data_IF_559505956276
#
_entry.id   IF_559505956276
#
_cell.length_a   1.000
_cell.length_b   1.000
_cell.length_c   1.000
_cell.angle_alpha   90.00
_cell.angle_beta   90.00
_cell.angle_gamma   90.00
#
_symmetry.space_group_name_H-M   'P 1'
#
loop_
_entity.id
_entity.type
_entity.pdbx_description
1 polymer ?
#
# COMPACT_ATOMS: atom_id res chain seq x y z
N UNK A 1 -37.53 19.00 -32.75
CA UNK A 1 -36.59 17.86 -31.91
C UNK A 1 -35.74 17.02 -32.79
N UNK A 2 -34.44 17.44 -32.66
CA UNK A 2 -33.26 16.71 -33.22
C UNK A 2 -33.13 15.13 -32.19
N UNK A 3 -33.33 14.31 -32.54
CA UNK A 3 -32.83 12.94 -32.08
C UNK A 3 -31.66 12.85 -31.71
N UNK A 4 -30.57 13.22 -30.61
CA UNK A 4 -29.40 12.51 -30.30
C UNK A 4 -29.28 11.92 -30.78
N UNK A 5 -28.13 11.45 -32.09
CA UNK A 5 -27.60 10.38 -32.53
C UNK A 5 -26.17 10.15 -31.22
N UNK A 6 -26.62 9.07 -30.46
CA UNK A 6 -25.52 8.41 -29.44
C UNK A 6 -24.53 7.76 -30.71
N UNK A 7 -23.27 8.38 -30.94
CA UNK A 7 -22.17 7.87 -30.60
C UNK A 7 -21.84 6.68 -29.65
N UNK A 8 -22.80 5.75 -29.52
CA UNK A 8 -22.20 4.51 -29.03
C UNK A 8 -21.94 3.18 -29.95
N UNK A 9 -22.08 2.77 -31.52
CA UNK A 9 -21.86 1.97 -31.95
C UNK A 9 -20.36 1.94 -32.76
N UNK A 10 -19.34 2.52 -31.99
CA UNK A 10 -18.54 1.70 -32.79
C UNK A 10 -17.92 0.86 -32.26
N UNK A 11 -17.61 -0.22 -33.69
CA UNK A 11 -17.19 -1.42 -33.37
C UNK A 11 -15.71 -1.66 -33.49
N UNK A 12 -15.36 -2.14 -31.95
CA UNK A 12 -13.47 -1.90 -32.21
C UNK A 12 -12.93 -3.23 -32.95
N UNK A 13 -11.98 -2.79 -33.84
CA UNK A 13 -10.96 -3.92 -34.18
C UNK A 13 -10.02 -4.67 -32.71
N UNK A 14 -9.47 -5.63 -33.17
CA UNK A 14 -8.69 -6.79 -32.75
C UNK A 14 -7.25 -5.51 -31.80
N UNK A 15 -7.29 -4.68 -32.49
CA UNK A 15 -5.73 -3.65 -32.05
C UNK A 15 -6.57 -2.80 -31.27
N UNK A 16 -7.70 -2.44 -31.15
CA UNK A 16 -8.62 -1.24 -30.57
C UNK A 16 -8.89 -2.00 -29.48
N UNK A 17 -9.54 -3.59 -29.72
CA UNK A 17 -9.97 -3.95 -28.08
C UNK A 17 -8.57 -4.53 -27.06
N UNK A 18 -7.15 -4.94 -28.23
CA UNK A 18 -6.39 -5.11 -27.44
C UNK A 18 -5.86 -4.20 -26.42
N UNK A 19 -6.24 -2.15 -26.76
CA UNK A 19 -5.60 -1.41 -26.24
C UNK A 19 -6.93 -1.41 -25.07
N UNK A 20 -7.77 -1.56 -25.22
CA UNK A 20 -9.51 -0.84 -24.49
C UNK A 20 -9.04 -1.95 -23.24
N UNK A 21 -9.20 -3.55 -23.57
CA UNK A 21 -8.10 -4.24 -22.21
C UNK A 21 -6.85 -3.95 -21.81
N UNK A 22 -6.43 -3.63 -22.43
CA UNK A 22 -5.00 -3.83 -21.76
C UNK A 22 -3.97 -4.48 -22.49
N UNK A 23 -4.67 -5.64 -22.81
CA UNK A 23 -3.89 -6.82 -23.67
C UNK A 23 -2.77 -6.52 -24.95
N UNK A 24 -2.20 -7.56 -25.40
CA UNK A 24 -1.87 -7.62 -26.61
C UNK A 24 -2.58 -8.07 -27.64
N UNK A 25 -2.45 -7.91 -28.76
CA UNK A 25 -3.09 -8.32 -29.75
C UNK A 25 -3.17 -9.72 -30.17
N UNK A 26 -2.44 -10.31 -29.76
CA UNK A 26 -1.94 -12.20 -30.09
C UNK A 26 -2.55 -12.64 -28.75
N UNK A 27 -2.91 -11.90 -27.33
CA UNK A 27 -3.90 -12.85 -26.59
C UNK A 27 -5.58 -12.24 -26.93
N UNK A 28 -5.70 -11.49 -27.58
CA UNK A 28 -7.30 -10.75 -27.59
C UNK A 28 -7.28 -11.74 -28.77
N UNK A 29 -6.30 -11.78 -30.18
CA UNK A 29 -7.19 -13.12 -31.03
C UNK A 29 -7.08 -14.43 -30.34
N UNK A 30 -6.66 -14.73 -29.77
CA UNK A 30 -6.55 -16.40 -28.65
C UNK A 30 -8.12 -16.51 -28.24
N UNK A 31 -8.33 -15.33 -27.59
CA UNK A 31 -9.43 -15.25 -26.68
C UNK A 31 -10.85 -15.47 -27.66
N UNK A 32 -10.92 -14.51 -28.81
CA UNK A 32 -11.82 -14.42 -29.44
C UNK A 32 -11.97 -15.99 -30.05
N UNK A 33 -10.61 -16.73 -30.74
CA UNK A 33 -10.90 -17.86 -31.55
C UNK A 33 -10.91 -18.96 -30.32
N UNK A 34 -10.90 -18.87 -29.03
CA UNK A 34 -11.57 -19.81 -28.34
C UNK A 34 -13.28 -19.32 -27.56
N UNK A 35 -13.76 -18.50 -28.57
CA UNK A 35 -14.89 -17.95 -28.30
C UNK A 35 -15.60 -17.62 -26.91
N UNK A 36 -14.52 -16.80 -26.01
CA UNK A 36 -14.58 -16.23 -24.69
C UNK A 36 -14.84 -14.73 -24.62
N UNK A 37 -15.26 -13.92 -25.79
CA UNK A 37 -15.07 -12.51 -26.07
C UNK A 37 -16.29 -12.67 -26.64
N UNK A 38 -17.38 -11.72 -26.54
CA UNK A 38 -18.45 -11.29 -27.23
C UNK A 38 -17.78 -10.26 -28.73
N UNK A 39 -18.10 -10.83 -29.49
CA UNK A 39 -17.44 -10.48 -30.73
C UNK A 39 -18.12 -10.70 -32.19
N UNK A 40 -18.33 -10.32 -32.73
CA UNK A 40 -18.62 -10.69 -34.84
C UNK A 40 -17.55 -10.58 -35.54
N UNK A 41 -17.38 -11.59 -36.40
CA UNK A 41 -16.57 -11.86 -37.49
C UNK A 41 -17.38 -10.76 -38.37
N UNK A 42 -16.32 -10.28 -39.50
CA UNK A 42 -17.20 -9.25 -40.42
C UNK A 42 -15.77 -9.45 -41.37
N UNK A 43 -15.78 -9.39 -42.29
CA UNK A 43 -15.06 -9.85 -43.69
C UNK A 43 -13.67 -10.63 -43.36
N UNK A 44 -14.03 -11.33 -43.03
CA UNK A 44 -13.12 -12.23 -42.19
C UNK A 44 -11.55 -11.51 -41.22
N UNK A 45 -12.31 -10.51 -40.16
CA UNK A 45 -12.00 -9.80 -39.21
C UNK A 45 -12.95 -9.61 -38.16
N UNK A 46 -12.26 -9.67 -36.65
CA UNK A 46 -12.86 -9.38 -35.93
C UNK A 46 -13.94 -8.25 -35.34
N UNK A 47 -14.79 -7.91 -35.04
CA UNK A 47 -15.50 -6.62 -34.49
C UNK A 47 -15.67 -6.69 -32.99
N UNK A 48 -15.94 -5.31 -32.13
CA UNK A 48 -16.23 -6.03 -30.92
C UNK A 48 -17.21 -4.80 -30.71
N UNK A 49 -17.97 -4.43 -29.91
CA UNK A 49 -18.64 -3.71 -29.41
C UNK A 49 -18.53 -3.19 -27.98
N UNK A 50 -18.05 -2.16 -28.04
CA UNK A 50 -17.54 -1.41 -26.40
C UNK A 50 -18.98 -1.68 -25.40
N UNK A 51 -19.97 -1.63 -25.31
CA UNK A 51 -20.84 -1.86 -24.63
C UNK A 51 -21.22 -3.66 -23.92
N UNK A 52 -20.94 -4.54 -25.25
CA UNK A 52 -20.76 -5.92 -25.20
C UNK A 52 -20.13 -6.11 -24.41
N UNK A 53 -18.90 -5.77 -24.56
CA UNK A 53 -17.60 -5.90 -23.61
C UNK A 53 -17.47 -5.24 -22.40
N UNK A 54 -17.76 -4.28 -22.12
CA UNK A 54 -18.54 -3.78 -20.99
C UNK A 54 -19.29 -4.73 -19.81
N UNK A 55 -20.23 -5.12 -20.18
CA UNK A 55 -21.48 -5.78 -19.51
C UNK A 55 -20.49 -7.35 -19.79
N UNK A 56 -19.68 -8.02 -20.53
CA UNK A 56 -18.97 -9.12 -20.32
C UNK A 56 -18.02 -9.40 -19.51
N UNK A 57 -17.21 -7.88 -19.17
CA UNK A 57 -16.61 -7.56 -18.08
C UNK A 57 -16.89 -7.36 -17.11
N UNK A 58 -18.60 -7.03 -16.44
CA UNK A 58 -19.49 -6.88 -15.74
C UNK A 58 -19.57 -8.27 -15.03
N UNK A 59 -20.37 -9.16 -16.10
CA UNK A 59 -20.84 -10.52 -15.47
C UNK A 59 -19.57 -11.44 -15.39
N UNK A 60 -18.54 -11.20 -15.89
CA UNK A 60 -17.43 -11.95 -15.02
C UNK A 60 -16.90 -11.77 -13.85
N UNK A 61 -16.92 -10.73 -13.44
CA UNK A 61 -16.84 -9.89 -12.18
C UNK A 61 -17.56 -10.92 -10.68
N UNK A 62 -19.00 -11.30 -11.63
CA UNK A 62 -19.89 -11.34 -10.69
C UNK A 62 -19.98 -12.86 -10.75
N UNK A 63 -20.00 -13.72 -11.58
CA UNK A 63 -19.45 -15.43 -11.86
C UNK A 63 -18.48 -16.13 -11.15
N UNK A 64 -18.85 -17.14 -10.40
CA UNK A 64 -18.30 -17.83 -9.90
C UNK A 64 -17.84 -18.59 -10.84
N UNK A 65 -16.35 -18.92 -10.88
CA UNK A 65 -15.56 -20.15 -11.36
C UNK A 65 -15.62 -20.91 -12.66
N UNK A 66 -14.74 -20.27 -13.33
CA UNK A 66 -13.46 -21.32 -14.25
C UNK A 66 -13.28 -21.07 -15.33
N UNK A 67 -12.91 -19.88 -15.64
CA UNK A 67 -12.25 -19.39 -16.39
C UNK A 67 -10.88 -18.29 -16.61
N UNK A 68 -10.71 -18.33 -15.43
CA UNK A 68 -10.11 -17.46 -14.54
C UNK A 68 -8.54 -17.32 -14.57
N UNK A 69 -7.54 -18.59 -14.98
CA UNK A 69 -6.54 -19.35 -15.52
C UNK A 69 -5.81 -18.04 -16.29
N UNK A 70 -5.91 -17.38 -17.30
CA UNK A 70 -4.90 -17.00 -18.29
C UNK A 70 -4.80 -15.31 -17.61
N UNK A 71 -5.32 -14.54 -16.79
CA UNK A 71 -5.13 -13.42 -16.67
C UNK A 71 -4.01 -13.54 -15.12
N UNK A 72 -2.60 -12.40 -15.30
CA UNK A 72 -2.28 -12.69 -13.73
C UNK A 72 -3.26 -11.92 -12.76
N UNK A 73 -3.43 -12.50 -11.79
CA UNK A 73 -4.49 -12.22 -10.25
C UNK A 73 -4.52 -10.53 -9.60
N UNK A 74 -2.89 -10.33 -9.78
CA UNK A 74 -3.43 -9.11 -9.20
C UNK A 74 -3.33 -7.43 -10.61
N UNK A 75 -3.27 -7.85 -12.03
CA UNK A 75 -3.95 -7.11 -13.17
C UNK A 75 -5.55 -6.59 -13.36
N UNK A 76 -5.95 -7.89 -12.69
CA UNK A 76 -7.74 -8.14 -12.66
C UNK A 76 -8.06 -6.84 -11.63
N UNK A 77 -7.23 -6.21 -10.80
CA UNK A 77 -7.69 -5.24 -9.55
C UNK A 77 -6.58 -3.91 -10.41
N UNK A 78 -7.08 -3.02 -10.51
CA UNK A 78 -6.43 -1.56 -11.24
C UNK A 78 -6.50 -0.79 -9.56
N UNK A 79 -4.87 -0.73 -8.97
CA UNK A 79 -4.67 0.45 -8.39
C UNK A 79 -5.34 1.52 -7.53
N UNK A 80 -6.19 2.02 -8.97
CA UNK A 80 -7.29 3.20 -8.22
C UNK A 80 -8.58 2.71 -7.80
N UNK A 81 -8.73 1.89 -7.67
CA UNK A 81 -10.01 1.22 -7.25
C UNK A 81 -9.69 0.51 -5.98
N UNK A 82 -8.55 0.17 -5.72
CA UNK A 82 -7.89 -0.19 -3.99
C UNK A 82 -7.86 1.38 -3.53
N UNK A 83 -7.25 2.07 -3.93
CA UNK A 83 -6.78 3.56 -3.49
C UNK A 83 -7.71 4.40 -3.75
N UNK A 84 -8.52 4.92 -3.22
CA UNK A 84 -9.43 6.16 -3.30
C UNK A 84 -8.82 7.37 -2.24
N UNK A 85 -9.00 8.11 -2.48
CA UNK A 85 -8.55 9.42 -1.78
C UNK A 85 -8.34 9.32 -0.24
N UNK A 86 -9.93 8.84 0.30
CA UNK A 86 -10.22 8.83 1.61
C UNK A 86 -9.92 7.63 2.07
N UNK A 87 -8.43 6.71 1.55
CA UNK A 87 -7.92 5.66 2.09
C UNK A 87 -6.12 6.36 2.37
N UNK A 88 -6.04 7.72 2.21
CA UNK A 88 -4.73 7.83 2.57
C UNK A 88 -4.93 8.46 3.81
N UNK A 89 -4.21 8.24 5.00
CA UNK A 89 -3.99 8.87 6.21
C UNK A 89 -2.43 9.44 6.36
N UNK A 90 -2.37 11.08 5.72
CA UNK A 90 -1.51 11.50 5.59
C UNK A 90 -0.33 12.00 6.69
N UNK A 91 -1.25 11.59 7.74
CA UNK A 91 -0.11 12.18 9.05
C UNK A 91 -0.86 10.87 10.01
N UNK A 92 -0.22 9.47 10.19
CA UNK A 92 -0.53 8.68 11.46
C UNK A 92 0.04 9.77 12.72
N UNK A 93 -0.60 8.92 13.59
CA UNK A 93 -0.63 9.33 15.41
C UNK A 93 0.03 8.03 15.55
N UNK A 94 0.33 6.79 15.35
CA UNK A 94 -0.06 5.81 15.94
C UNK A 94 2.65 6.09 16.26
N UNK A 95 2.58 4.72 17.12
CA UNK A 95 3.70 5.10 17.46
C UNK A 95 4.82 3.83 17.47
N UNK A 96 4.06 2.68 17.57
CA UNK A 96 4.22 1.29 17.42
C UNK A 96 3.20 1.06 16.28
N UNK A 97 3.55 -1.03 16.33
CA UNK A 97 3.60 -1.66 15.23
C UNK A 97 1.75 -1.51 15.34
N UNK A 98 1.87 -2.49 16.48
CA UNK A 98 0.53 -2.67 16.50
C UNK A 98 -0.79 -1.36 16.58
N UNK A 99 -0.52 0.03 16.92
CA UNK A 99 -1.02 0.82 16.70
C UNK A 99 -1.05 1.10 15.44
N UNK A 100 0.00 1.35 14.29
CA UNK A 100 -0.20 1.50 13.07
C UNK A 100 -1.17 0.37 12.22
N UNK A 101 -1.16 -0.32 12.91
CA UNK A 101 -2.21 -2.13 12.37
C UNK A 101 -3.72 -1.01 12.48
N UNK A 102 -3.90 -0.76 13.67
CA UNK A 102 -5.04 -0.38 14.39
C UNK A 102 -5.59 0.97 13.54
N UNK A 103 -4.72 1.63 13.57
CA UNK A 103 -5.12 3.14 12.92
C UNK A 103 -5.45 3.29 11.32
N UNK A 104 -4.85 2.43 10.76
CA UNK A 104 -5.00 1.63 9.30
C UNK A 104 -6.53 0.66 9.43
N UNK A 105 -6.39 0.08 10.00
CA UNK A 105 -7.83 -0.90 9.95
C UNK A 105 -9.15 0.22 10.28
N UNK A 106 -8.78 1.24 11.45
CA UNK A 106 -9.90 2.13 12.07
C UNK A 106 -10.39 2.48 10.78
N UNK A 107 -9.39 2.79 9.53
CA UNK A 107 -9.98 4.06 8.13
C UNK A 107 -10.74 3.08 7.49
N UNK A 108 -10.37 1.96 7.21
CA UNK A 108 -11.32 0.57 6.64
C UNK A 108 -11.99 0.37 6.79
N UNK A 109 -12.56 0.13 8.45
CA UNK A 109 -13.72 0.30 9.44
C UNK A 109 -14.56 1.71 9.20
N UNK A 110 -14.18 3.23 9.23
CA UNK A 110 -15.15 3.98 9.04
C UNK A 110 -15.30 4.09 7.75
N UNK A 111 -15.04 3.79 6.71
CA UNK A 111 -15.01 3.89 5.26
C UNK A 111 -15.81 2.71 4.90
N UNK A 112 -16.63 1.82 5.46
CA UNK A 112 -17.53 0.84 5.32
C UNK A 112 -16.99 -0.71 4.48
N UNK A 113 -15.51 -0.37 4.08
CA UNK A 113 -14.83 -1.30 3.54
C UNK A 113 -14.24 -2.21 4.37
N UNK A 114 -14.64 -2.37 5.63
CA UNK A 114 -14.55 -3.94 6.66
C UNK A 114 -15.69 -3.43 7.61
N UNK A 115 -15.98 -4.53 7.95
CA UNK A 115 -17.29 -5.09 8.74
C UNK A 115 -16.50 -5.67 10.06
N UNK A 116 -15.27 -5.99 10.30
CA UNK A 116 -14.91 -6.96 11.77
C UNK A 116 -13.48 -6.11 11.66
N UNK A 117 -13.21 -5.52 12.55
CA UNK A 117 -12.10 -4.17 12.73
C UNK A 117 -11.23 -5.48 13.74
N UNK A 118 -11.53 -5.52 14.59
CA UNK A 118 -11.12 -6.93 16.17
C UNK A 118 -10.44 -7.66 15.27
N UNK A 119 -11.54 -8.56 14.57
CA UNK A 119 -10.69 -9.98 13.48
C UNK A 119 -9.47 -9.47 12.65
N UNK A 120 -9.85 -8.32 12.32
CA UNK A 120 -8.70 -7.88 10.62
C UNK A 120 -7.00 -7.63 11.51
N UNK A 121 -7.86 -6.56 12.43
CA UNK A 121 -6.26 -6.56 13.19
C UNK A 121 -5.69 -7.82 13.70
N UNK A 122 -6.11 -8.57 14.59
CA UNK A 122 -5.40 -9.82 15.00
C UNK A 122 -5.43 -10.80 13.64
N UNK A 123 -5.63 -10.67 12.98
CA UNK A 123 -5.38 -11.51 11.46
C UNK A 123 -4.13 -11.07 10.86
N UNK A 124 -3.89 -9.67 10.49
CA UNK A 124 -2.77 -8.70 10.49
C UNK A 124 -1.60 -9.25 11.51
N UNK A 125 -2.13 -8.69 12.60
CA UNK A 125 -0.85 -9.24 13.57
C UNK A 125 -0.12 -10.22 14.05
N UNK A 126 -1.04 -11.65 13.84
CA UNK A 126 -0.65 -12.89 13.64
C UNK A 126 0.37 -12.60 12.18
N UNK A 127 -0.05 -12.42 10.97
CA UNK A 127 0.74 -12.33 9.90
C UNK A 127 2.02 -11.62 10.41
N UNK A 128 2.02 -10.51 10.63
CA UNK A 128 3.23 -9.35 11.11
C UNK A 128 4.64 -10.27 12.19
N UNK A 129 3.56 -10.95 12.87
CA UNK A 129 4.50 -11.90 13.96
C UNK A 129 5.32 -13.30 13.61
N UNK A 130 4.98 -14.01 12.23
CA UNK A 130 5.55 -14.52 11.88
C UNK A 130 7.03 -14.47 11.12
N UNK A 131 6.88 -12.67 10.33
CA UNK A 131 7.69 -11.88 9.63
C UNK A 131 7.65 -10.91 9.18
N UNK A 132 8.29 -9.81 9.54
CA UNK A 132 8.19 -8.05 9.03
C UNK A 132 7.94 -8.32 7.69
N UNK A 133 6.69 -7.49 7.47
CA UNK A 133 6.55 -6.92 6.19
C UNK A 133 7.54 -5.42 6.04
N UNK A 134 7.79 -5.10 6.37
CA UNK A 134 9.05 -3.87 6.04
C UNK A 134 9.87 -4.31 5.09
N UNK A 135 10.22 -3.55 4.09
CA UNK A 135 11.02 -3.30 3.55
C UNK A 135 12.05 -2.36 3.77
N UNK A 136 13.40 -2.55 2.88
CA UNK A 136 14.71 -1.16 2.88
C UNK A 136 13.70 -0.42 2.35
N UNK A 137 14.71 0.99 2.85
CA UNK A 137 13.95 2.27 1.89
C UNK A 137 12.72 2.49 3.15
N UNK A 138 12.22 1.86 4.08
CA UNK A 138 11.39 2.31 5.30
C UNK A 138 9.76 2.49 4.66
N UNK A 139 9.93 1.21 4.04
CA UNK A 139 7.91 0.85 3.66
C UNK A 139 7.70 -0.55 4.33
N UNK A 140 6.35 -0.54 4.66
CA UNK A 140 5.68 -2.12 4.71
C UNK A 140 4.62 -2.18 3.96
N UNK A 141 3.87 -3.82 3.86
CA UNK A 141 3.19 -4.15 3.51
C UNK A 141 2.61 -4.85 3.81
N UNK A 142 1.47 -4.40 5.19
CA UNK A 142 0.72 -5.42 5.53
C UNK A 142 0.03 -5.67 4.86
N UNK A 143 -0.53 -6.97 5.22
CA UNK A 143 -1.57 -7.81 4.72
C UNK A 143 -1.75 -9.04 5.83
N UNK A 144 -3.54 -9.69 5.73
CA UNK A 144 -3.85 -10.77 6.39
C UNK A 144 -3.29 -11.84 5.75
N UNK A 145 -2.91 -13.25 5.96
CA UNK A 145 -3.09 -14.43 5.18
C UNK A 145 -4.45 -15.07 5.59
N UNK A 146 -5.23 -14.84 6.60
CA UNK A 146 -6.45 -15.38 7.42
C UNK A 146 -7.85 -15.41 5.91
N UNK A 147 -7.96 -16.68 5.14
CA UNK A 147 -9.27 -16.51 4.66
C UNK A 147 -10.43 -15.99 4.76
N UNK A 148 -10.90 -14.09 3.78
CA UNK A 148 -12.27 -14.06 4.39
C UNK A 148 -12.81 -14.51 4.64
N UNK A 149 -13.85 -14.22 6.06
CA UNK A 149 -15.00 -14.87 6.14
C UNK A 149 -16.25 -13.92 6.49
N UNK A 150 -15.97 -13.46 5.22
CA UNK A 150 -17.14 -12.23 4.53
C UNK A 150 -17.32 -10.81 5.41
N UNK A 151 -16.14 -10.80 5.98
CA UNK A 151 -15.99 -9.56 6.70
C UNK A 151 -15.32 -8.34 5.87
N UNK A 152 -14.73 -8.50 5.09
CA UNK A 152 -14.16 -7.28 3.89
C UNK A 152 -15.04 -7.01 2.63
N UNK A 153 -15.90 -5.75 3.21
CA UNK A 153 -16.96 -5.68 2.02
C UNK A 153 -16.67 -5.58 0.68
N UNK A 154 -15.41 -4.64 0.57
CA UNK A 154 -14.71 -4.53 -0.50
C UNK A 154 -13.25 -4.62 -0.62
N UNK A 155 -12.48 -5.10 -1.50
CA UNK A 155 -10.97 -5.19 -1.39
C UNK A 155 -10.51 -3.37 -1.45
N UNK A 156 -9.68 -3.58 -0.67
CA UNK A 156 -9.03 -1.71 -0.65
C UNK A 156 -7.59 -1.88 0.00
N UNK A 157 -7.17 -0.63 -0.64
CA UNK A 157 -5.76 -0.23 0.10
C UNK A 157 -5.72 1.10 1.25
N UNK A 158 -5.32 0.73 2.33
CA UNK A 158 -5.05 2.11 3.02
C UNK A 158 -3.67 2.26 3.23
N UNK A 159 -3.02 3.43 2.97
CA UNK A 159 -1.92 3.90 3.14
C UNK A 159 -1.87 4.91 4.24
N UNK A 160 -1.13 4.66 4.89
CA UNK A 160 -0.49 5.84 6.00
C UNK A 160 0.58 6.20 5.83
N UNK A 161 1.16 7.45 6.45
CA UNK A 161 2.76 7.77 6.33
C UNK A 161 2.85 8.73 7.68
N UNK A 162 4.01 8.04 8.54
CA UNK A 162 4.70 8.22 10.25
C UNK A 162 5.81 9.87 9.19
N UNK A 163 5.83 10.63 10.10
CA UNK A 163 6.60 11.83 9.40
C UNK A 163 7.99 11.31 10.56
N UNK A 164 8.12 11.01 11.79
CA UNK A 164 9.21 10.71 12.73
C UNK A 164 9.90 9.22 12.15
N UNK A 165 8.94 8.33 11.57
CA UNK A 165 9.25 6.88 11.19
C UNK A 165 8.55 6.09 12.89
N UNK A 166 8.47 4.77 12.06
CA UNK A 166 8.55 3.64 13.43
C UNK A 166 9.06 2.19 13.36
N UNK A 167 9.59 2.11 14.65
CA UNK A 167 10.75 0.60 14.40
C UNK A 167 9.43 -0.24 14.11
N UNK A 168 9.87 -0.75 13.31
CA UNK A 168 8.95 -2.28 12.37
C UNK A 168 9.66 -3.17 11.79
N UNK A 169 10.75 -3.58 12.75
CA UNK A 169 11.87 -4.69 12.09
C UNK A 169 11.61 -4.61 11.00
N UNK A 170 12.38 -3.70 10.06
CA UNK A 170 13.06 -3.34 8.57
C UNK A 170 14.39 -4.43 8.94
N UNK A 171 14.56 -4.65 7.43
CA UNK A 171 15.60 -5.74 7.00
C UNK A 171 17.53 -4.89 7.21
N UNK A 172 17.21 -3.19 7.47
CA UNK A 172 18.45 -2.52 7.63
C UNK A 172 18.33 -2.21 8.76
N UNK A 173 17.89 -2.02 9.81
CA UNK A 173 17.04 -2.11 10.72
C UNK A 173 16.75 -0.08 11.10
N UNK A 174 16.16 0.50 9.75
CA UNK A 174 15.74 1.50 10.05
C UNK A 174 14.21 2.24 10.37
N UNK A 175 13.89 3.24 10.53
CA UNK A 175 12.53 3.00 10.86
C UNK A 175 11.45 3.28 9.81
N UNK A 176 10.00 2.29 9.45
CA UNK A 176 9.56 2.23 8.42
C UNK A 176 8.79 3.78 8.94
N UNK A 177 8.40 3.92 7.41
CA UNK A 177 7.65 5.79 7.38
C UNK A 177 6.20 5.49 6.52
N UNK A 178 6.21 4.74 5.51
CA UNK A 178 5.01 4.41 4.75
C UNK A 178 4.64 2.93 4.91
N UNK A 179 3.37 2.68 5.19
CA UNK A 179 2.62 1.57 5.08
C UNK A 179 1.15 1.46 4.40
N UNK A 180 1.19 0.26 4.38
CA UNK A 180 0.39 0.05 3.15
C UNK A 180 -0.40 -1.06 3.46
N UNK A 181 -1.73 -1.07 3.93
CA UNK A 181 -2.89 -2.20 4.56
C UNK A 181 -3.55 -2.46 3.57
N UNK A 182 -3.68 -3.62 2.83
CA UNK A 182 -4.79 -4.67 2.22
C UNK A 182 -5.47 -5.29 2.66
N UNK A 183 -6.86 -5.04 2.36
CA UNK A 183 -8.18 -6.21 2.68
C UNK A 183 -8.35 -6.80 1.45
N UNK A 184 -8.05 -7.93 1.25
CA UNK A 184 -8.33 -8.55 -0.10
C UNK A 184 -9.33 -9.97 0.15
N UNK A 185 -10.44 -10.38 -0.38
CA UNK A 185 -11.14 -11.71 0.15
C UNK A 185 -10.55 -12.48 -0.50
N UNK A 186 -9.41 -12.77 -1.22
CA UNK A 186 -8.73 -14.10 -1.88
C UNK A 186 -7.23 -13.73 -1.72
N UNK A 187 -6.91 -14.52 -1.05
CA UNK A 187 -5.47 -14.95 -0.30
C UNK A 187 -4.19 -14.48 -2.21
N UNK A 188 -4.93 -15.18 -3.31
CA UNK A 188 -3.86 -15.21 -4.17
C UNK A 188 -3.54 -14.05 -4.69
N UNK A 189 -5.05 -13.24 -4.40
CA UNK A 189 -4.71 -11.48 -5.08
C UNK A 189 -3.57 -10.69 -4.59
N UNK A 190 -3.25 -11.13 -3.27
CA UNK A 190 -2.06 -10.43 -2.48
C UNK A 190 -0.91 -10.37 -2.92
N UNK A 191 -0.58 -11.32 -3.27
CA UNK A 191 1.45 -11.24 -3.96
C UNK A 191 1.39 -10.47 -5.10
N UNK A 192 0.38 -10.36 -6.42
CA UNK A 192 0.99 -9.65 -7.60
C UNK A 192 0.30 -8.20 -7.45
N UNK A 193 -0.39 -7.84 -6.73
CA UNK A 193 -0.78 -6.27 -6.15
C UNK A 193 0.67 -6.01 -5.28
N UNK A 194 1.28 -7.16 -4.30
CA UNK A 194 2.45 -6.66 -3.98
C UNK A 194 3.47 -6.26 -4.56
N UNK A 195 3.92 -7.32 -5.58
CA UNK A 195 4.54 -7.21 -6.29
C UNK A 195 4.74 -5.73 -7.35
N UNK A 196 3.31 -5.51 -7.48
CA UNK A 196 3.33 -3.94 -8.52
C UNK A 196 3.90 -2.93 -7.73
N UNK A 197 3.39 -3.02 -6.23
CA UNK A 197 3.72 -1.83 -5.21
C UNK A 197 4.97 -1.78 -4.74
N UNK A 198 6.18 -3.21 -4.81
CA UNK A 198 7.03 -3.14 -4.07
C UNK A 198 8.18 -2.65 -5.31
N UNK A 199 7.77 -3.06 -6.72
CA UNK A 199 8.27 -2.50 -7.58
C UNK A 199 8.30 -0.79 -8.00
N UNK A 200 6.99 -0.59 -8.00
CA UNK A 200 6.91 0.99 -7.46
C UNK A 200 7.73 1.96 -6.69
N UNK A 201 7.50 1.09 -5.40
CA UNK A 201 8.36 1.98 -4.46
C UNK A 201 9.72 1.48 -4.14
N UNK A 202 10.03 0.44 -5.09
CA UNK A 202 11.82 0.31 -4.91
C UNK A 202 12.66 0.89 -5.14
N UNK A 203 12.29 2.78 -5.90
CA UNK A 203 13.31 3.46 -5.97
C UNK A 203 13.01 4.40 -4.60
N UNK A 204 14.34 4.79 -3.86
CA UNK A 204 14.06 5.36 -2.69
C UNK A 204 13.95 7.17 -2.71
N UNK A 205 14.25 7.87 -4.34
CA UNK A 205 13.71 8.81 -4.79
C UNK A 205 12.01 9.01 -4.69
N UNK A 206 11.59 8.05 -4.93
CA UNK A 206 10.21 7.83 -5.16
C UNK A 206 9.61 7.42 -3.89
N UNK A 207 9.81 6.77 -2.77
CA UNK A 207 9.82 7.04 -1.44
C UNK A 207 9.84 8.49 -0.92
N UNK A 208 10.75 9.08 -0.50
CA UNK A 208 11.37 10.00 -0.30
C UNK A 208 10.43 11.18 -0.85
N UNK A 209 10.10 11.33 -2.37
CA UNK A 209 8.83 12.03 -2.76
C UNK A 209 8.04 11.97 -2.01
N UNK A 210 7.04 10.72 -1.66
CA UNK A 210 6.00 10.48 -1.58
C UNK A 210 5.98 11.04 -0.05
N UNK A 211 7.04 10.76 0.86
CA UNK A 211 7.55 11.26 2.18
C UNK A 211 7.16 12.68 2.44
N UNK A 212 7.70 13.32 1.33
CA UNK A 212 7.65 14.86 1.24
C UNK A 212 6.16 15.76 0.97
N UNK A 213 5.35 14.82 0.18
CA UNK A 213 4.20 15.25 0.02
C UNK A 213 3.52 15.45 1.19
N UNK A 214 2.12 16.32 1.09
CA UNK A 214 1.50 16.64 2.17
C UNK A 214 0.07 16.67 1.98
N UNK A 215 0.14 16.20 0.87
CA UNK A 215 -1.74 16.73 0.41
C UNK A 215 -1.73 15.40 -0.18
N UNK A 216 -3.25 14.59 0.56
CA UNK A 216 -3.56 12.94 0.03
C UNK A 216 -3.71 12.92 -1.39
N UNK A 217 -4.50 13.64 -2.05
CA UNK A 217 -4.37 13.83 -3.45
C UNK A 217 -3.04 13.59 -4.58
N UNK A 218 -2.18 14.34 -3.36
CA UNK A 218 -1.17 14.37 -4.42
C UNK A 218 -0.10 13.16 -4.01
N UNK A 219 -0.50 12.62 -2.94
CA UNK A 219 0.31 11.15 -2.46
C UNK A 219 0.05 10.05 -3.78
N UNK A 220 -1.36 10.28 -3.45
CA UNK A 220 -2.48 9.15 -4.61
C UNK A 220 -1.99 9.06 -5.82
N UNK A 221 -1.72 10.55 -6.82
CA UNK A 221 -1.28 10.97 -7.82
C UNK A 221 -0.30 10.42 -8.30
N UNK A 222 0.98 10.13 -7.32
CA UNK A 222 2.44 10.00 -7.53
C UNK A 222 1.85 7.99 -7.38
N UNK A 223 1.52 8.08 -6.55
CA UNK A 223 1.32 6.08 -6.01
C UNK A 223 0.67 5.45 -7.71
N UNK A 224 -0.38 5.95 -8.33
CA UNK A 224 -0.97 5.50 -9.30
C UNK A 224 -0.08 5.76 -10.45
N UNK A 225 0.74 6.94 -10.73
CA UNK A 225 1.48 7.01 -11.71
C UNK A 225 2.55 5.79 -12.03
N UNK A 226 3.21 5.55 -10.31
CA UNK A 226 4.38 4.76 -10.47
C UNK A 226 4.09 3.33 -10.35
N UNK A 227 2.21 3.36 -9.82
CA UNK A 227 2.14 1.58 -10.58
C UNK A 227 1.85 1.80 -11.86
N UNK A 228 1.22 2.90 -12.62
CA UNK A 228 1.23 2.77 -13.87
C UNK A 228 2.18 2.13 -14.93
N UNK A 229 3.54 3.39 -14.36
CA UNK A 229 5.09 2.60 -14.68
C UNK A 229 5.19 1.03 -14.60
N UNK A 230 5.06 0.97 -13.50
CA UNK A 230 5.54 -0.37 -12.76
C UNK A 230 4.79 -1.65 -14.06
N UNK A 231 3.22 -1.41 -14.21
CA UNK A 231 2.52 -2.16 -15.29
C UNK A 231 3.14 -2.14 -16.61
N UNK A 232 3.70 -0.91 -17.09
CA UNK A 232 4.20 -0.72 -18.47
C UNK A 232 5.70 -1.69 -17.95
N UNK A 233 6.31 -2.16 -17.53
CA UNK A 233 7.31 -2.76 -17.40
C UNK A 233 8.79 -1.59 -17.04
N UNK A 234 8.16 -0.32 -17.02
CA UNK A 234 9.28 0.60 -17.04
C UNK A 234 9.82 0.46 -15.38
N UNK A 235 11.26 0.35 -15.20
CA UNK A 235 12.19 0.09 -14.26
C UNK A 235 12.13 1.39 -13.71
N UNK A 236 11.70 1.79 -12.84
CA UNK A 236 12.08 3.95 -12.91
C UNK A 236 13.73 3.35 -12.06
N UNK A 237 14.50 4.26 -13.10
CA UNK A 237 16.14 4.05 -13.10
C UNK A 237 16.30 4.51 -11.30
N UNK A 238 17.20 3.70 -11.06
CA UNK A 238 17.86 4.40 -9.63
C UNK A 238 18.83 5.90 -9.83
N UNK A 239 18.55 6.59 -9.32
CA UNK A 239 18.80 7.85 -9.51
C UNK A 239 20.80 7.88 -8.91
N UNK A 240 21.25 7.85 -9.88
CA UNK A 240 22.97 7.95 -9.37
C UNK A 240 23.13 8.84 -7.69
N UNK A 241 22.69 9.98 -8.02
CA UNK A 241 22.53 10.74 -6.47
C UNK A 241 21.68 10.50 -5.83
N UNK A 242 21.83 10.12 -4.13
CA UNK A 242 21.07 9.68 -3.55
C UNK A 242 20.14 10.98 -3.46
N UNK A 243 18.65 10.74 -3.25
CA UNK A 243 17.32 11.92 -3.40
C UNK A 243 17.31 12.69 -1.73
N UNK A 244 17.75 13.61 -1.82
CA UNK A 244 17.72 14.41 -0.62
C UNK A 244 16.58 15.19 0.17
N UNK A 245 15.41 14.80 0.50
CA UNK A 245 14.36 15.56 0.34
C UNK A 245 14.29 16.89 1.17
N UNK A 246 14.17 17.48 0.38
CA UNK A 246 13.88 19.25 0.97
C UNK A 246 12.98 18.78 1.98
N UNK A 247 13.10 18.70 3.25
CA UNK A 247 12.27 18.77 4.21
C UNK A 247 11.13 20.28 4.21
N UNK A 248 9.69 20.23 4.49
CA UNK A 248 8.91 21.20 4.54
C UNK A 248 9.98 22.52 5.60
N UNK A 249 9.64 23.80 5.83
CA UNK A 249 10.54 24.91 6.83
C UNK A 249 10.07 24.52 8.22
N UNK A 250 9.08 24.40 8.25
CA UNK A 250 8.30 23.48 10.13
C UNK A 250 8.80 22.40 10.30
N UNK A 251 9.11 21.42 9.17
CA UNK A 251 9.64 20.22 9.25
C UNK A 251 11.12 20.26 10.06
N UNK A 252 12.10 21.46 8.78
CA UNK A 252 13.24 21.48 9.37
C UNK A 252 13.53 21.93 10.87
N UNK A 253 12.62 23.39 10.94
CA UNK A 253 12.74 24.16 12.32
C UNK A 253 12.43 23.18 13.13
N UNK A 254 11.55 22.08 13.50
CA UNK A 254 11.15 21.00 14.29
C UNK A 254 12.63 20.13 14.68
N UNK A 255 13.14 19.23 13.27
CA UNK A 255 14.24 18.92 13.65
C UNK A 255 15.75 19.23 14.32
N UNK A 256 15.78 20.84 13.75
CA UNK A 256 16.73 21.38 14.33
C UNK A 256 16.75 21.18 15.19
N UNK A 257 15.39 21.85 16.44
CA UNK A 257 14.99 21.91 17.75
C UNK A 257 15.03 20.74 18.39
N UNK A 258 14.51 19.89 17.81
CA UNK A 258 15.29 18.20 19.16
C UNK A 258 17.01 17.78 18.60
N UNK A 259 17.33 17.88 17.59
CA UNK A 259 19.05 17.68 17.75
C UNK A 259 19.62 18.70 18.70
N UNK A 260 19.20 19.91 18.67
CA UNK A 260 19.70 20.79 19.80
C UNK A 260 19.27 19.88 21.26
N UNK A 261 17.64 19.51 21.43
CA UNK A 261 17.81 19.35 23.17
C UNK A 261 18.40 17.82 23.08
N UNK A 262 18.56 17.23 22.07
CA UNK A 262 19.34 15.65 21.84
C UNK A 262 21.10 15.63 22.32
N UNK A 263 21.42 16.79 21.77
CA UNK A 263 22.70 17.30 21.94
C UNK A 263 23.32 17.90 23.75
N UNK A 264 21.83 18.62 24.11
CA UNK A 264 21.50 19.26 25.45
C UNK A 264 21.65 18.30 26.57
N UNK A 265 20.62 17.42 26.30
CA UNK A 265 20.50 15.89 27.43
C UNK A 265 21.60 15.04 27.62
N UNK A 266 22.37 14.92 25.98
CA UNK A 266 23.82 14.19 26.03
C UNK A 266 24.71 14.79 26.61
N UNK A 267 25.13 16.51 26.98
CA UNK A 267 26.25 16.92 27.68
C UNK A 267 26.08 17.35 29.21
N UNK A 268 24.46 17.15 29.59
CA UNK A 268 24.64 17.12 31.39
C UNK A 268 25.21 15.78 31.97
N UNK A 269 26.46 15.92 32.51
CA UNK A 269 27.05 14.78 33.42
C UNK A 269 26.31 14.69 34.58
N UNK A 270 25.97 14.05 35.19
CA UNK A 270 25.82 13.38 36.86
C UNK A 270 26.30 14.45 37.42
N UNK A 271 25.37 15.12 37.98
CA UNK A 271 25.30 15.78 39.17
C UNK A 271 24.78 15.87 39.62
N UNK A 272 24.78 14.51 41.17
CA UNK A 272 24.12 14.50 42.76
C UNK A 272 23.98 12.94 42.52
N UNK A 273 24.70 12.40 43.27
CA UNK A 273 24.54 11.97 44.45
C UNK A 273 25.67 11.34 45.60
N UNK A 274 26.42 11.95 45.98
CA UNK A 274 27.56 11.46 47.43
C UNK A 274 26.93 11.66 48.62
N UNK A 275 25.76 10.53 49.24
CA UNK A 275 25.42 10.45 50.69
C UNK A 275 27.05 10.02 51.06
N UNK A 276 26.89 11.14 52.34
CA UNK A 276 28.01 10.59 53.28
C UNK A 276 27.76 9.05 54.54
N UNK A 277 28.77 8.67 54.64
CA UNK A 277 28.41 7.27 55.56
C UNK A 277 29.06 7.96 57.05
N UNK A 278 27.42 7.90 57.77
CA UNK A 278 27.64 7.87 59.10
C UNK A 278 27.80 7.09 60.03
N UNK A 279 28.89 7.43 60.98
CA UNK A 279 29.63 6.57 61.70
C UNK A 279 28.73 6.34 63.10
N UNK A 280 28.85 5.47 63.62
CA UNK A 280 29.12 5.20 65.45
C UNK A 280 29.18 3.90 65.56
N UNK A 281 30.12 3.76 66.51
CA UNK A 281 31.20 2.96 67.08
C UNK A 281 30.38 1.81 67.51
N UNK A 282 31.02 0.75 67.69
CA UNK A 282 30.58 -0.54 68.74
C UNK A 282 30.96 -0.30 70.51
N UNK A 283 30.53 -1.09 71.25
CA UNK A 283 31.07 -2.19 72.25
C UNK A 283 29.34 -2.46 72.65
N UNK A 284 29.61 -3.63 73.44
CA UNK A 284 30.23 -5.29 73.04
C UNK A 284 29.29 -6.05 74.50
N UNK A 285 28.66 -7.39 74.29
CA UNK A 285 28.97 -8.49 74.95
C UNK A 285 27.81 -8.03 76.30
N UNK A 286 27.20 -9.10 77.35
CA UNK A 286 27.39 -10.49 76.67
C UNK A 286 26.00 -11.30 77.44
N UNK A 287 26.11 -12.55 77.19
CA UNK A 287 25.21 -13.42 77.77
C UNK A 287 25.21 -13.86 79.38
N UNK A 288 24.16 -13.41 79.74
CA UNK A 288 23.80 -14.63 80.97
C UNK A 288 22.71 -13.84 81.52
#
# INVERSE_FOLDING_TARGET
>A
MAKKQTTDDQLMSVQQLALYLHLDEGTVGRLVAAGKLPGLQIDRQWRFKKAAIDEWIEEQLVGEDESFADIPDGMKLPLEDLLPDQAIIPTLRAKTALGVIEELAARAYTNNWLTDKPWFVGAVVERETLSSTAMEGGVAFLHTRAKDKGKINRPFLVVGRSWEGIPFASPDGNPTYLFFLMGLKYDRLHLPILGRLARALRVPATIAKIRSLSSPDQMRALLLKEDASARAGIIPQMPEEAFKPKLDRQLRLRAIRRLQQQKRTSEEPEKKTKKKPRATAASRAKKT
#
